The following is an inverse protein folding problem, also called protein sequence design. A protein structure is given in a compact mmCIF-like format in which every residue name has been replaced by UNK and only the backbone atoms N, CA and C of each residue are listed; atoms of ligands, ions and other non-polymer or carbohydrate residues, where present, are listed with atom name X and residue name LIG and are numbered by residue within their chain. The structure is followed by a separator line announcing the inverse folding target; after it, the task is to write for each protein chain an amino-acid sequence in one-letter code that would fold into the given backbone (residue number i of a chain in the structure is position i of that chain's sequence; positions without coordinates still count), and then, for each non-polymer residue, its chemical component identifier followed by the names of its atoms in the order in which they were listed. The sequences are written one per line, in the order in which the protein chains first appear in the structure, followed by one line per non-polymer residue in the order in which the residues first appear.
data_IF_392603133393
#
_entry.id   IF_392603133393
#
_cell.length_a   1.000
_cell.length_b   1.000
_cell.length_c   1.000
_cell.angle_alpha   90.00
_cell.angle_beta   90.00
_cell.angle_gamma   90.00
#
_symmetry.space_group_name_H-M   'P 1'
#
loop_
_entity.id
_entity.type
_entity.pdbx_description
1 polymer ?
#
# COMPACT_ATOMS: atom_id res chain seq x y z
N UNK A 1 25.78 16.40 -23.84
CA UNK A 1 25.10 15.56 -23.38
C UNK A 1 24.01 16.65 -22.59
N UNK A 2 23.23 16.57 -22.02
CA UNK A 2 22.76 17.21 -21.07
C UNK A 2 22.86 15.99 -19.69
N UNK A 3 22.84 15.91 -18.19
CA UNK A 3 22.74 15.32 -17.89
C UNK A 3 21.14 15.57 -16.91
N UNK A 4 19.93 14.58 -17.11
CA UNK A 4 18.64 14.60 -16.34
C UNK A 4 19.20 14.48 -14.89
N UNK A 5 18.52 15.76 -14.34
CA UNK A 5 18.29 15.90 -12.88
C UNK A 5 17.70 14.71 -12.26
N UNK A 6 18.28 14.02 -11.00
CA UNK A 6 17.50 12.85 -10.03
C UNK A 6 16.38 14.08 -10.20
N UNK A 7 14.97 13.54 -9.83
CA UNK A 7 13.41 13.89 -9.72
C UNK A 7 13.16 15.41 -10.52
N UNK A 8 11.92 15.02 -11.41
CA UNK A 8 11.45 15.94 -11.60
C UNK A 8 9.64 15.19 -11.95
N UNK A 9 9.03 14.48 -11.19
CA UNK A 9 7.77 14.27 -10.32
C UNK A 9 7.23 15.66 -10.26
N UNK A 10 6.29 16.13 -11.37
CA UNK A 10 5.20 17.24 -11.04
C UNK A 10 4.51 17.07 -10.06
N UNK A 11 4.54 18.24 -9.24
CA UNK A 11 3.46 18.24 -7.64
C UNK A 11 1.99 17.32 -8.03
N UNK A 12 1.74 17.37 -9.33
CA UNK A 12 0.76 16.82 -9.49
C UNK A 12 0.90 15.10 -9.67
N UNK A 13 1.89 14.88 -10.24
CA UNK A 13 2.24 13.42 -9.97
C UNK A 13 2.72 13.10 -8.55
N UNK A 14 3.76 13.41 -8.06
CA UNK A 14 3.78 13.38 -6.53
C UNK A 14 2.90 13.06 -6.36
N UNK A 15 1.60 14.07 -6.14
CA UNK A 15 0.33 13.72 -5.36
C UNK A 15 -0.28 12.35 -5.84
N UNK A 16 -0.21 12.12 -7.04
CA UNK A 16 -1.04 10.51 -7.68
C UNK A 16 -0.28 9.65 -7.00
N UNK A 17 1.41 9.37 -6.71
CA UNK A 17 1.63 9.20 -6.09
C UNK A 17 1.73 8.15 -4.52
N UNK A 18 1.55 9.81 -4.08
CA UNK A 18 0.85 9.50 -2.91
C UNK A 18 -0.55 9.22 -2.26
N UNK A 19 -0.85 9.55 -3.23
CA UNK A 19 -2.37 8.60 -3.51
C UNK A 19 -2.65 7.55 -3.24
N UNK A 20 -1.85 6.48 -4.03
CA UNK A 20 -1.43 4.88 -4.02
C UNK A 20 -0.87 4.49 -2.32
N UNK A 21 -0.12 4.94 -1.80
CA UNK A 21 0.57 4.87 -0.20
C UNK A 21 -0.92 5.43 0.44
N UNK A 22 -1.54 6.24 0.69
CA UNK A 22 -2.64 6.53 1.36
C UNK A 22 -3.39 5.40 1.17
N UNK A 23 -3.84 5.12 0.10
CA UNK A 23 -4.93 3.42 -0.19
C UNK A 23 -4.41 2.52 0.29
N UNK A 24 -2.98 2.39 0.34
CA UNK A 24 -2.21 1.17 1.54
C UNK A 24 -2.13 1.45 3.49
N UNK A 25 -2.00 2.66 2.92
CA UNK A 25 -2.26 3.11 4.79
C UNK A 25 -3.78 2.67 5.35
N UNK A 26 -4.77 2.67 4.55
CA UNK A 26 -5.88 3.22 4.89
C UNK A 26 -6.43 1.55 5.16
N UNK A 27 -6.13 0.64 4.10
CA UNK A 27 -6.42 -0.85 3.89
C UNK A 27 -5.79 -1.16 5.26
N UNK A 28 -4.34 -0.88 5.98
CA UNK A 28 -3.81 -1.56 6.96
C UNK A 28 -4.65 -0.84 8.43
N UNK A 29 -4.70 0.03 8.44
CA UNK A 29 -5.50 1.11 9.08
C UNK A 29 -7.01 0.04 9.33
N UNK A 30 -7.78 -0.21 8.43
CA UNK A 30 -9.01 -0.95 8.46
C UNK A 30 -8.96 -2.62 9.23
N UNK A 31 -7.46 -3.23 8.23
CA UNK A 31 -7.07 -4.40 8.96
C UNK A 31 -6.49 -4.58 10.41
N UNK A 32 -5.85 -3.27 10.76
CA UNK A 32 -5.64 -3.24 12.29
C UNK A 32 -6.91 -3.31 13.38
N UNK A 33 -7.81 -2.32 12.86
CA UNK A 33 -8.55 -1.90 13.29
C UNK A 33 -9.77 -3.32 13.76
N UNK A 34 -10.23 -3.74 12.64
CA UNK A 34 -11.02 -5.10 12.78
C UNK A 34 -10.23 -6.34 13.25
N UNK A 35 -8.42 -6.94 12.92
CA UNK A 35 -8.29 -7.75 13.88
C UNK A 35 -8.51 -7.14 15.66
N UNK A 36 -8.47 -6.15 16.36
CA UNK A 36 -8.50 -5.27 17.48
C UNK A 36 -9.49 -5.61 18.24
N UNK A 37 -10.63 -5.41 17.46
CA UNK A 37 -12.18 -5.61 17.61
C UNK A 37 -12.53 -7.35 16.89
N UNK A 38 -12.32 -7.91 16.63
CA UNK A 38 -12.58 -9.32 16.25
C UNK A 38 -11.06 -10.23 16.18
N UNK A 39 -10.53 -10.71 15.00
CA UNK A 39 -9.72 -11.38 14.94
C UNK A 39 -8.90 -11.15 13.37
N UNK A 40 -7.89 -11.66 13.42
CA UNK A 40 -7.43 -11.80 12.02
C UNK A 40 -7.79 -12.22 10.72
N UNK A 41 -9.13 -13.50 11.14
CA UNK A 41 -9.68 -14.10 9.52
C UNK A 41 -10.72 -12.85 9.22
N UNK A 42 -11.39 -11.91 10.19
CA UNK A 42 -12.37 -11.14 9.98
C UNK A 42 -11.71 -10.03 9.15
N UNK A 43 -10.29 -9.28 9.10
CA UNK A 43 -9.17 -8.68 9.04
C UNK A 43 -8.88 -8.58 7.17
N UNK A 44 -9.08 -10.27 6.61
CA UNK A 44 -8.73 -10.32 4.83
C UNK A 44 -9.23 -9.29 4.32
N UNK A 45 -10.58 -9.16 4.37
CA UNK A 45 -10.79 -8.29 3.45
C UNK A 45 -10.55 -7.55 3.14
N UNK A 46 -9.82 -6.27 4.03
CA UNK A 46 -9.14 -5.14 3.91
C UNK A 46 -8.35 -5.62 3.03
N UNK A 47 -7.23 -6.51 2.79
CA UNK A 47 -6.16 -6.52 2.09
C UNK A 47 -6.75 -7.30 0.59
N UNK A 48 -7.77 -7.90 0.57
CA UNK A 48 -8.27 -8.39 -0.68
C UNK A 48 -8.80 -7.22 -1.41
N UNK A 49 -9.32 -6.21 -0.90
CA UNK A 49 -10.00 -5.39 -1.54
C UNK A 49 -9.25 -3.83 -1.78
N UNK A 50 -8.26 -4.13 -1.00
CA UNK A 50 -6.67 -3.11 -1.54
C UNK A 50 -6.02 -3.86 -2.92
N UNK A 51 -6.03 -5.78 -2.84
CA UNK A 51 -5.27 -6.35 -4.10
C UNK A 51 -6.17 -5.77 -5.65
N UNK A 52 -7.67 -6.05 -4.97
CA UNK A 52 -8.53 -5.62 -6.82
C UNK A 52 -8.66 -4.32 -7.27
N UNK A 53 -8.23 -3.51 -5.85
CA UNK A 53 -8.52 -2.16 -6.25
C UNK A 53 -7.01 -1.60 -7.06
N UNK A 54 -5.95 -2.10 -6.71
CA UNK A 54 -4.61 -1.79 -7.26
C UNK A 54 -4.86 -2.38 -8.42
N UNK A 55 -5.14 -3.58 -8.87
CA UNK A 55 -5.27 -4.48 -10.45
C UNK A 55 -6.47 -3.59 -11.14
N UNK A 56 -7.24 -2.99 -10.48
CA UNK A 56 -8.43 -2.07 -11.75
C UNK A 56 -7.59 -0.84 -11.76
N UNK A 57 -7.10 -0.15 -10.72
CA UNK A 57 -6.31 1.27 -10.56
C UNK A 57 -4.96 0.72 -11.96
N UNK A 58 -4.46 0.12 -12.21
CA UNK A 58 -3.04 -0.40 -12.91
C UNK A 58 -3.62 -0.18 -14.38
N UNK A 59 -4.87 -1.41 -14.18
CA UNK A 59 -5.55 -1.24 -15.91
C UNK A 59 -6.32 -0.17 -16.27
N UNK A 60 -6.73 0.83 -15.60
CA UNK A 60 -7.13 2.36 -15.55
C UNK A 60 -5.99 3.37 -16.17
N UNK A 61 -4.59 3.44 -15.55
CA UNK A 61 -3.72 3.93 -16.28
C UNK A 61 -3.07 3.38 -17.36
N UNK A 62 -3.44 2.38 -17.88
CA UNK A 62 -3.39 2.02 -19.12
C UNK A 62 -4.40 1.89 -20.76
N UNK A 63 -5.64 2.30 -19.91
CA UNK A 63 -6.92 2.79 -20.92
C UNK A 63 -7.32 4.40 -20.96
N UNK A 64 -6.72 4.77 -20.30
CA UNK A 64 -7.26 6.93 -20.54
C UNK A 64 -5.94 7.44 -21.15
N UNK A 65 -6.15 7.57 -22.47
CA UNK A 65 -5.42 8.79 -23.12
C UNK A 65 -6.35 10.35 -22.85
N UNK A 66 -7.54 10.24 -22.23
CA UNK A 66 -8.06 11.39 -21.82
C UNK A 66 -8.44 11.81 -20.55
N UNK A 67 -7.20 12.23 -20.35
CA UNK A 67 -7.31 12.87 -18.59
C UNK A 67 -7.15 14.45 -18.66
N UNK A 68 -7.53 15.53 -18.60
CA UNK A 68 -7.09 16.89 -18.59
C UNK A 68 -6.23 17.53 -18.41
N UNK A 69 -5.49 16.50 -17.23
CA UNK A 69 -4.19 16.70 -17.13
C UNK A 69 -3.41 15.24 -17.21
N UNK A 70 -2.59 14.73 -18.07
CA UNK A 70 -2.12 13.81 -18.16
C UNK A 70 -0.78 13.46 -17.06
N UNK A 71 -0.85 11.97 -16.39
CA UNK A 71 0.76 11.80 -15.64
C UNK A 71 1.70 12.14 -16.26
N UNK A 72 2.97 12.42 -16.12
CA UNK A 72 3.91 12.03 -16.76
C UNK A 72 4.43 10.72 -17.13
N UNK A 73 5.05 10.72 -18.37
CA UNK A 73 5.44 8.97 -18.32
C UNK A 73 6.17 8.27 -17.46
N UNK A 74 7.06 9.02 -17.15
CA UNK A 74 7.85 8.70 -15.48
C UNK A 74 6.71 8.26 -14.36
N UNK A 75 5.96 9.20 -14.67
CA UNK A 75 4.95 9.09 -13.10
C UNK A 75 4.02 7.59 -13.29
N UNK A 76 3.56 7.70 -14.36
CA UNK A 76 2.42 6.52 -15.15
C UNK A 76 3.66 5.27 -15.02
N UNK A 77 4.56 5.04 -15.43
CA UNK A 77 5.50 4.04 -14.93
C UNK A 77 5.62 3.44 -13.66
N UNK A 78 6.11 4.55 -12.62
CA UNK A 78 6.61 4.82 -11.19
C UNK A 78 5.10 4.01 -10.78
N UNK A 79 3.74 4.69 -10.88
CA UNK A 79 2.52 4.20 -10.70
C UNK A 79 2.33 3.09 -10.59
N UNK A 80 2.33 2.84 -11.99
CA UNK A 80 1.96 1.18 -12.59
C UNK A 80 2.95 -0.23 -11.46
N UNK A 81 4.22 0.50 -11.40
CA UNK A 81 5.24 -0.48 -10.62
C UNK A 81 4.72 -0.49 -9.02
N UNK A 82 4.09 0.63 -8.67
CA UNK A 82 3.89 0.63 -7.40
C UNK A 82 2.47 -0.06 -7.24
N UNK A 83 1.80 -0.04 -8.26
CA UNK A 83 0.79 -0.60 -7.76
C UNK A 83 0.29 -2.11 -8.14
N UNK A 84 1.46 -2.40 -9.15
CA UNK A 84 1.59 -3.99 -9.34
C UNK A 84 2.54 -4.59 -8.27
N UNK A 85 3.14 -3.74 -7.24
CA UNK A 85 4.05 -4.30 -6.09
C UNK A 85 2.81 -4.19 -5.02
N UNK A 86 1.37 -3.52 -4.81
CA UNK A 86 0.71 -3.46 -4.22
C UNK A 86 0.01 -4.44 -3.77
N UNK A 87 -0.46 -5.19 -5.17
CA UNK A 87 -1.31 -5.95 -5.62
C UNK A 87 -0.54 -7.65 -4.86
N UNK A 88 0.87 -7.90 -5.42
CA UNK A 88 1.61 -8.62 -5.30
C UNK A 88 1.60 -8.79 -3.60
N UNK A 89 2.27 -7.67 -2.66
CA UNK A 89 2.21 -7.93 -1.13
C UNK A 89 1.46 -8.07 -0.56
N UNK A 90 -0.43 -7.72 -1.15
CA UNK A 90 -1.24 -7.64 -0.69
C UNK A 90 -1.85 -9.33 -0.77
N UNK A 91 -1.79 -10.00 -1.88
CA UNK A 91 -1.67 -11.28 -2.09
C UNK A 91 -1.20 -11.94 -1.04
N UNK A 92 0.55 -11.58 -1.06
CA UNK A 92 1.64 -12.68 -0.43
C UNK A 92 1.25 -12.12 1.57
N UNK A 93 0.87 -11.23 1.91
CA UNK A 93 0.15 -11.32 3.29
C UNK A 93 -1.10 -11.43 3.32
N UNK A 94 -1.66 -11.99 2.48
CA UNK A 94 -3.20 -12.50 2.86
C UNK A 94 -2.73 -14.48 2.70
N UNK A 95 -1.85 -14.66 2.24
CA UNK A 95 -1.73 -16.02 1.93
C UNK A 95 -0.57 -16.53 3.29
N UNK A 96 0.31 -15.59 4.10
CA UNK A 96 1.08 -15.66 5.29
C UNK A 96 0.04 -15.33 6.45
N UNK A 97 -1.17 -14.85 6.56
CA UNK A 97 -2.28 -14.72 7.37
C UNK A 97 -3.09 -15.60 7.60
N UNK A 98 -2.93 -16.15 6.38
CA UNK A 98 -3.74 -17.53 6.19
C UNK A 98 -3.40 -18.82 6.25
N UNK A 99 -1.83 -18.82 6.35
CA UNK A 99 -1.05 -20.04 6.89
C UNK A 99 -1.14 -20.15 8.33
N UNK A 100 -0.82 -18.52 9.05
CA UNK A 100 -0.33 -18.39 10.52
C UNK A 100 -1.49 -18.64 10.86
N UNK A 101 -3.25 -18.57 10.74
CA UNK A 101 -3.98 -18.71 10.99
C UNK A 101 -4.35 -20.69 10.99
N UNK A 102 -4.13 -21.23 10.38
CA UNK A 102 -4.02 -22.79 10.43
C UNK A 102 -2.89 -23.69 10.99
N UNK A 103 -1.95 -22.24 11.60
CA UNK A 103 -0.62 -23.05 12.46
C UNK A 103 -1.18 -23.36 13.67
N UNK A 104 -0.50 -24.08 14.06
CA UNK A 104 -1.35 -24.48 16.15
C UNK A 104 -0.93 -23.15 17.07
N UNK A 105 -0.46 -22.46 16.54
CA UNK A 105 -0.02 -21.05 17.37
C UNK A 105 -1.49 -20.75 18.08
N UNK A 106 -1.18 -20.23 19.56
CA UNK A 106 -2.49 -19.90 20.54
C UNK A 106 -2.65 -18.06 19.59
N UNK A 107 -4.24 -17.66 19.73
CA UNK A 107 -4.73 -16.70 19.24
C UNK A 107 -4.30 -15.56 19.40
N UNK A 108 -3.68 -15.23 20.51
CA UNK A 108 -2.68 -14.09 20.52
C UNK A 108 -1.83 -14.00 20.20
N UNK A 109 -0.94 -14.98 19.91
CA UNK A 109 0.13 -14.98 18.96
C UNK A 109 0.06 -15.01 17.47
N UNK A 110 -0.97 -15.07 17.18
CA UNK A 110 -1.40 -15.04 15.82
C UNK A 110 -1.68 -13.76 15.63
N UNK A 111 -2.48 -13.08 16.62
CA UNK A 111 -2.96 -11.62 16.56
C UNK A 111 -1.13 -10.75 16.25
N UNK A 112 -0.43 -10.81 17.04
CA UNK A 112 0.72 -10.17 17.22
C UNK A 112 1.72 -10.50 16.05
N UNK A 113 1.94 -11.56 15.78
CA UNK A 113 2.70 -11.82 13.98
C UNK A 113 1.82 -10.89 12.87
N UNK A 114 0.52 -10.97 12.69
CA UNK A 114 -0.58 -10.71 11.83
C UNK A 114 -0.21 -9.22 11.93
N UNK A 115 -0.25 -9.02 12.99
CA UNK A 115 0.12 -6.99 13.03
C UNK A 115 1.48 -6.66 12.60
N UNK A 116 2.75 -7.40 13.12
CA UNK A 116 3.84 -7.53 12.70
C UNK A 116 4.22 -7.78 11.57
N UNK A 117 3.10 -8.26 10.53
CA UNK A 117 3.44 -8.30 9.23
C UNK A 117 2.64 -7.17 8.48
N UNK A 118 1.57 -6.67 9.04
CA UNK A 118 1.09 -5.20 8.82
C UNK A 118 2.11 -3.77 8.54
N UNK A 119 2.40 -4.09 9.84
CA UNK A 119 4.03 -3.01 10.39
C UNK A 119 4.83 -3.34 9.54
N UNK A 120 5.21 -4.65 8.92
CA UNK A 120 6.53 -4.52 7.13
C UNK A 120 5.96 -3.96 6.40
N UNK A 121 4.53 -4.16 6.03
CA UNK A 121 3.92 -3.28 5.06
C UNK A 121 3.95 -2.04 4.88
N UNK A 122 3.48 -0.63 6.44
CA UNK A 122 4.05 0.70 6.46
C UNK A 122 5.70 0.58 6.45
N UNK A 123 6.46 0.01 7.13
CA UNK A 123 7.63 0.29 6.81
C UNK A 123 8.14 0.28 5.37
N UNK A 124 7.49 -1.12 4.66
CA UNK A 124 7.92 -0.83 3.12
C UNK A 124 7.48 0.63 2.07
N UNK A 125 5.62 0.88 2.70
CA UNK A 125 5.14 2.01 2.12
C UNK A 125 6.44 3.35 2.83
N UNK A 126 6.55 3.36 3.58
CA UNK A 126 7.89 4.34 3.94
C UNK A 126 8.97 4.29 3.08
N UNK A 127 9.67 3.43 2.73
CA UNK A 127 10.96 3.14 1.71
C UNK A 127 10.42 3.62 0.62
N UNK A 128 9.27 3.31 0.15
CA UNK A 128 8.83 3.54 -1.30
C UNK A 128 8.73 4.91 -1.30
N UNK A 129 8.18 5.34 -0.44
CA UNK A 129 7.91 7.04 -0.67
C UNK A 129 9.19 7.96 -0.55
N UNK A 130 9.97 7.26 0.10
CA UNK A 130 11.59 7.17 0.36
C UNK A 130 12.18 7.83 -0.91
N UNK A 131 12.02 6.56 -1.91
CA UNK A 131 12.76 6.59 -3.15
C UNK A 131 12.14 7.17 -3.94
N UNK A 132 10.46 7.52 -4.19
CA UNK A 132 10.28 7.84 -4.85
C UNK A 132 9.92 9.81 -4.79
N UNK A 133 11.01 9.89 -3.75
CA UNK A 133 10.72 11.94 -3.13
C UNK A 133 9.93 12.23 -2.97
N UNK A 134 8.61 11.32 -2.66
CA UNK A 134 7.66 11.83 -1.98
C UNK A 134 6.57 11.94 -0.68
N UNK A 135 7.75 11.91 0.38
CA UNK A 135 7.63 11.82 1.74
C UNK A 135 7.29 12.89 2.42
N UNK A 136 7.35 14.15 1.62
CA UNK A 136 7.00 15.40 2.25
C UNK A 136 4.83 15.52 1.13
N UNK A 137 5.02 14.79 0.29
CA UNK A 137 3.14 14.95 0.44
C UNK A 137 2.50 13.94 1.11
N UNK A 138 3.28 12.78 1.96
CA UNK A 138 2.48 12.31 3.10
C UNK A 138 2.45 12.70 4.42
N UNK A 139 0.94 12.91 4.94
CA UNK A 139 1.19 13.20 6.05
C UNK A 139 1.28 11.76 6.98
N UNK A 140 1.70 11.78 8.31
CA UNK A 140 1.75 10.91 9.06
C UNK A 140 0.68 10.49 9.53
N UNK A 141 0.59 9.24 9.53
CA UNK A 141 -0.74 8.43 9.78
C UNK A 141 -0.18 7.95 11.07
N UNK A 142 -0.67 8.32 12.33
CA UNK A 142 -0.23 7.53 13.77
C UNK A 142 -1.35 6.51 13.84
N UNK A 143 -1.30 4.93 13.32
CA UNK A 143 -1.70 3.83 13.19
C UNK A 143 -1.89 3.20 14.61
N UNK A 144 -1.12 4.12 15.91
CA UNK A 144 -1.60 3.27 16.96
C UNK A 144 -2.29 4.51 18.05
N UNK A 145 -2.92 4.32 18.77
CA UNK A 145 -2.87 4.75 20.21
C UNK A 145 -2.56 3.86 21.45
N UNK A 146 -1.70 4.55 21.91
CA UNK A 146 -1.19 4.10 22.93
C UNK A 146 -2.48 3.62 23.87
N UNK A 147 -3.05 2.26 24.39
CA UNK A 147 -3.36 1.92 25.67
C UNK A 147 -3.12 2.32 26.96
#
# INVERSE_FOLDING_TARGET
MSAMPPNAFTPSDRKFLAGIVHHVWRACQVYVTVVMERSPGHARPALDELAKWAAARRRELGSHNDTSRPLSPSAQQAGRALLDDVETISRQVIDMITSLQASPLPPDQVEEQTLGIIEGVLRWTSLMASQLGITGNLRPHTLWFER
#
